data_IF_866083118228
#
_entry.id   IF_866083118228
#
_cell.length_a   1.000
_cell.length_b   1.000
_cell.length_c   1.000
_cell.angle_alpha   90.00
_cell.angle_beta   90.00
_cell.angle_gamma   90.00
#
_symmetry.space_group_name_H-M   'P 1'
#
loop_
_entity.id
_entity.type
_entity.pdbx_description
1 polymer ?
#
# COMPACT_ATOMS: atom_id res chain seq x y z
N UNK A 1 18.44 -13.97 -22.68
CA UNK A 1 17.51 -13.17 -22.34
C UNK A 1 16.39 -13.19 -21.58
N UNK A 2 15.79 -12.63 -20.31
CA UNK A 2 14.31 -13.30 -20.33
C UNK A 2 13.46 -12.39 -20.95
N UNK A 3 12.19 -12.11 -21.70
CA UNK A 3 11.85 -11.24 -22.11
C UNK A 3 10.91 -10.84 -21.00
N UNK A 4 11.07 -9.28 -20.79
CA UNK A 4 10.90 -7.83 -19.99
C UNK A 4 9.15 -7.79 -20.21
N UNK A 5 8.60 -9.06 -20.03
CA UNK A 5 6.70 -8.17 -20.10
C UNK A 5 6.22 -8.53 -19.08
N UNK A 6 5.35 -7.40 -19.31
CA UNK A 6 4.06 -8.20 -18.10
C UNK A 6 3.35 -9.17 -18.27
N UNK A 7 3.02 -9.67 -17.34
CA UNK A 7 2.18 -10.99 -16.83
C UNK A 7 0.89 -10.87 -15.97
N UNK A 8 0.02 -10.93 -16.25
CA UNK A 8 -1.23 -11.36 -15.21
C UNK A 8 -1.49 -12.55 -15.43
N UNK A 9 -1.10 -13.53 -14.53
CA UNK A 9 -1.82 -15.34 -13.98
C UNK A 9 -3.45 -15.30 -13.61
N UNK A 10 -4.47 -15.73 -14.21
CA UNK A 10 -5.60 -15.35 -13.51
C UNK A 10 -5.56 -17.01 -13.30
N UNK A 11 -5.87 -17.36 -11.75
CA UNK A 11 -6.27 -18.76 -11.27
C UNK A 11 -7.60 -18.28 -10.03
N UNK A 12 -8.08 -19.46 -10.13
CA UNK A 12 -9.13 -19.19 -8.96
C UNK A 12 -8.97 -19.48 -7.63
N UNK A 13 -9.22 -19.25 -6.62
CA UNK A 13 -9.43 -19.72 -5.18
C UNK A 13 -8.86 -21.30 -5.00
N UNK A 14 -7.19 -21.24 -4.15
CA UNK A 14 -7.02 -22.58 -4.17
C UNK A 14 -6.20 -23.25 -5.60
N UNK A 15 -6.20 -22.65 -6.69
CA UNK A 15 -4.99 -23.17 -7.64
C UNK A 15 -3.70 -23.06 -7.81
N UNK A 16 -3.28 -22.35 -6.17
CA UNK A 16 -1.62 -22.15 -6.28
C UNK A 16 -1.29 -21.03 -6.91
N UNK A 17 -1.78 -20.03 -6.54
CA UNK A 17 -0.93 -18.49 -7.05
C UNK A 17 0.24 -18.47 -6.65
N UNK A 18 0.48 -18.51 -5.39
CA UNK A 18 1.73 -18.19 -4.14
C UNK A 18 2.88 -19.04 -4.84
N UNK A 19 2.16 -20.34 -4.77
CA UNK A 19 3.02 -21.49 -5.45
C UNK A 19 3.69 -21.06 -6.75
N UNK A 20 2.76 -20.12 -7.71
CA UNK A 20 3.14 -19.09 -9.45
C UNK A 20 3.67 -18.79 -8.82
N UNK A 21 4.19 -17.60 -7.71
CA UNK A 21 5.26 -16.29 -7.45
C UNK A 21 5.89 -16.69 -6.76
N UNK A 22 6.43 -17.97 -6.38
CA UNK A 22 7.11 -18.76 -5.86
C UNK A 22 8.45 -19.31 -7.18
N UNK A 23 7.67 -19.99 -7.86
CA UNK A 23 8.51 -20.58 -9.01
C UNK A 23 8.62 -19.66 -10.08
N UNK A 24 8.41 -18.31 -9.81
CA UNK A 24 8.69 -17.37 -10.42
C UNK A 24 9.93 -16.68 -10.14
N UNK A 25 10.08 -16.08 -9.03
CA UNK A 25 11.25 -15.90 -8.47
C UNK A 25 11.97 -17.05 -8.66
N UNK A 26 11.79 -18.23 -8.50
CA UNK A 26 12.85 -18.62 -8.41
C UNK A 26 13.90 -19.52 -9.67
N UNK A 27 12.65 -19.11 -10.89
CA UNK A 27 13.03 -19.05 -12.20
C UNK A 27 13.73 -18.11 -12.62
N UNK A 28 13.34 -16.31 -12.15
CA UNK A 28 14.04 -15.33 -12.39
C UNK A 28 15.60 -15.47 -11.18
N UNK A 29 15.71 -15.19 -10.53
CA UNK A 29 17.35 -16.26 -9.78
C UNK A 29 17.61 -17.08 -10.80
N UNK A 30 17.13 -18.17 -10.60
CA UNK A 30 18.39 -19.48 -11.60
C UNK A 30 18.39 -19.07 -13.51
N UNK A 31 18.27 -17.82 -13.79
CA UNK A 31 18.07 -17.43 -14.57
C UNK A 31 19.06 -16.02 -14.95
N UNK A 32 19.46 -15.72 -13.82
CA UNK A 32 20.83 -15.09 -13.93
C UNK A 32 20.69 -13.34 -13.24
N UNK A 33 19.04 -13.24 -12.74
CA UNK A 33 18.58 -11.93 -12.12
C UNK A 33 18.12 -11.88 -10.46
N UNK A 34 19.21 -10.86 -9.99
CA UNK A 34 20.00 -10.51 -8.59
C UNK A 34 18.84 -10.30 -7.83
N UNK A 35 18.76 -11.78 -6.80
CA UNK A 35 17.74 -11.73 -6.24
C UNK A 35 17.21 -10.31 -5.15
N UNK A 36 18.29 -9.44 -4.74
CA UNK A 36 18.37 -8.35 -4.54
C UNK A 36 17.41 -7.12 -5.02
N UNK A 37 17.02 -7.82 -6.60
CA UNK A 37 16.62 -6.70 -7.47
C UNK A 37 14.79 -7.04 -8.00
N UNK A 38 14.34 -8.30 -7.40
CA UNK A 38 13.40 -8.70 -6.99
C UNK A 38 12.47 -7.98 -6.30
N UNK A 39 11.55 -7.67 -6.08
CA UNK A 39 10.35 -6.85 -4.87
C UNK A 39 9.12 -8.08 -5.23
N UNK A 40 9.09 -8.52 -4.11
CA UNK A 40 7.52 -9.29 -4.02
C UNK A 40 6.26 -8.54 -2.71
N UNK A 41 4.84 -8.18 -3.61
CA UNK A 41 4.17 -7.38 -3.11
C UNK A 41 3.24 -8.24 -2.59
N UNK A 42 2.40 -8.22 -1.36
CA UNK A 42 1.46 -9.08 -0.77
C UNK A 42 0.88 -8.70 0.29
N UNK A 43 -0.47 -9.00 0.55
CA UNK A 43 -1.42 -8.46 1.77
C UNK A 43 -0.80 -8.87 3.32
N UNK A 44 -0.19 -9.80 3.37
CA UNK A 44 -0.09 -10.15 4.63
C UNK A 44 2.01 -10.19 5.28
N UNK A 45 2.01 -9.99 5.96
CA UNK A 45 3.61 -10.19 6.21
C UNK A 45 3.72 -12.16 6.34
N UNK A 46 2.86 -12.79 6.98
CA UNK A 46 3.11 -14.03 6.76
C UNK A 46 3.19 -14.64 5.81
N UNK A 47 2.30 -14.40 4.90
CA UNK A 47 2.91 -14.22 2.91
C UNK A 47 4.14 -13.93 2.41
N UNK A 48 4.25 -13.12 2.85
CA UNK A 48 5.91 -12.04 2.75
C UNK A 48 6.71 -13.00 3.05
N UNK A 49 6.71 -13.51 4.37
CA UNK A 49 7.92 -14.78 5.25
C UNK A 49 7.58 -15.58 4.29
N UNK A 50 6.75 -16.35 4.02
CA UNK A 50 6.49 -17.95 3.81
C UNK A 50 6.78 -17.64 2.42
N UNK A 51 6.53 -16.79 1.60
CA UNK A 51 7.29 -16.53 0.14
C UNK A 51 8.63 -16.90 -0.05
N UNK A 52 9.60 -16.06 1.11
CA UNK A 52 10.77 -15.95 0.82
C UNK A 52 11.36 -17.08 1.26
N UNK A 53 10.88 -17.64 2.32
CA UNK A 53 11.13 -19.10 3.06
C UNK A 53 11.01 -20.05 2.12
N UNK A 54 10.18 -19.99 0.90
CA UNK A 54 9.73 -21.40 0.08
C UNK A 54 10.86 -21.40 -1.03
N UNK A 55 11.39 -19.49 -1.35
CA UNK A 55 12.71 -19.91 -2.20
C UNK A 55 13.71 -19.83 -2.32
N UNK A 56 14.29 -19.94 -0.85
CA UNK A 56 15.54 -19.90 -0.24
C UNK A 56 15.33 -21.74 -0.11
N UNK A 57 14.18 -22.56 0.39
CA UNK A 57 14.15 -23.55 0.10
C UNK A 57 14.93 -24.54 -0.99
N UNK A 58 14.09 -23.61 -2.25
CA UNK A 58 14.37 -24.11 -3.34
C UNK A 58 15.96 -23.59 -3.53
N UNK A 59 16.57 -22.96 -3.94
CA UNK A 59 17.41 -21.82 -4.09
C UNK A 59 19.00 -21.88 -3.07
N UNK A 60 18.50 -21.78 -1.63
CA UNK A 60 19.58 -21.65 -1.00
C UNK A 60 20.39 -20.40 -0.87
N UNK A 61 21.35 -19.86 -1.06
CA UNK A 61 22.06 -18.88 -0.46
C UNK A 61 21.50 -17.66 -2.42
N UNK A 62 21.29 -18.70 -3.12
CA UNK A 62 21.15 -17.86 -4.12
C UNK A 62 19.85 -16.81 -4.11
N UNK A 63 18.98 -17.01 -3.18
CA UNK A 63 17.84 -16.33 -2.87
C UNK A 63 18.32 -15.13 -1.84
N UNK A 64 19.83 -15.34 -1.40
CA UNK A 64 20.16 -13.86 -0.59
C UNK A 64 19.65 -12.60 -0.94
N UNK A 65 19.10 -12.00 0.14
CA UNK A 65 18.64 -10.79 -0.76
C UNK A 65 17.24 -10.50 -1.45
N UNK A 66 16.61 -11.43 -1.55
CA UNK A 66 15.01 -11.43 -1.67
C UNK A 66 14.46 -10.74 -1.09
N UNK A 67 13.26 -9.99 -1.27
CA UNK A 67 12.54 -9.38 -0.64
C UNK A 67 11.34 -9.36 -0.96
N UNK A 68 10.82 -9.88 0.09
CA UNK A 68 8.96 -10.14 -0.10
C UNK A 68 8.46 -9.15 1.14
N UNK A 69 7.00 -8.09 0.92
CA UNK A 69 6.61 -7.54 1.78
C UNK A 69 5.31 -7.08 1.69
N UNK A 70 4.76 -6.12 2.47
CA UNK A 70 3.10 -6.11 2.07
C UNK A 70 3.25 -4.53 1.27
N UNK A 71 2.61 -4.20 0.76
CA UNK A 71 2.57 -2.47 0.27
C UNK A 71 3.26 -1.41 1.08
N UNK A 72 2.44 -1.56 2.38
CA UNK A 72 3.01 -0.16 3.50
C UNK A 72 4.41 -0.66 3.78
N UNK A 73 4.55 -1.98 4.16
CA UNK A 73 6.36 -1.59 4.54
C UNK A 73 6.90 -1.48 3.57
N UNK A 74 6.63 -1.88 2.06
CA UNK A 74 7.36 -1.37 1.11
C UNK A 74 7.57 -0.03 1.02
N UNK A 75 6.61 0.79 0.69
CA UNK A 75 6.07 2.16 1.07
C UNK A 75 7.06 2.69 2.23
N UNK A 76 7.09 2.43 3.16
CA UNK A 76 7.63 3.01 4.52
C UNK A 76 9.17 2.72 4.37
N UNK A 77 9.76 1.98 4.01
CA UNK A 77 11.24 1.46 3.06
C UNK A 77 11.51 2.61 2.33
N UNK A 78 10.70 3.00 1.31
CA UNK A 78 10.67 4.00 0.48
C UNK A 78 11.18 5.12 1.13
N UNK A 79 10.50 5.50 1.89
CA UNK A 79 10.10 7.04 2.51
C UNK A 79 11.48 6.75 3.71
N UNK A 80 11.81 5.41 4.05
CA UNK A 80 12.61 5.98 5.38
C UNK A 80 13.91 6.06 4.46
N UNK A 81 14.46 5.64 3.43
CA UNK A 81 15.86 5.75 2.61
C UNK A 81 15.99 7.05 2.43
N UNK A 82 14.64 7.93 1.51
CA UNK A 82 14.71 8.96 1.25
C UNK A 82 14.17 9.71 1.29
N UNK A 83 13.40 10.32 2.63
CA UNK A 83 12.64 11.14 2.92
C UNK A 83 12.07 12.19 2.72
N UNK A 84 13.54 13.42 1.48
CA UNK A 84 13.00 14.18 1.23
C UNK A 84 12.40 14.13 -0.14
N UNK A 85 12.54 12.98 -0.97
CA UNK A 85 12.23 12.90 -2.01
C UNK A 85 10.49 12.40 -2.22
N UNK A 86 10.25 12.33 -0.93
CA UNK A 86 8.49 11.69 -0.43
C UNK A 86 7.80 13.07 -0.09
N UNK A 87 8.66 14.08 0.50
CA UNK A 87 8.28 15.20 1.51
C UNK A 87 8.15 14.64 2.84
N UNK A 88 8.77 13.98 3.34
CA UNK A 88 8.28 13.27 4.44
C UNK A 88 9.27 13.33 5.59
N UNK A 89 10.50 14.39 5.77
CA UNK A 89 11.02 15.05 6.58
C UNK A 89 10.43 15.21 7.44
N UNK A 90 11.08 14.63 8.68
CA UNK A 90 10.51 15.11 10.23
C UNK A 90 9.20 15.05 10.24
N UNK A 91 8.29 13.83 10.01
CA UNK A 91 7.42 12.48 9.62
C UNK A 91 7.42 11.89 10.48
N UNK A 92 6.33 11.62 11.55
CA UNK A 92 6.28 10.79 12.32
C UNK A 92 4.93 9.56 11.32
N UNK A 93 5.09 8.08 11.70
CA UNK A 93 3.92 7.53 11.39
C UNK A 93 3.63 7.11 12.99
N UNK A 94 2.36 7.29 12.64
CA UNK A 94 1.05 6.83 13.52
C UNK A 94 0.19 5.55 13.08
N UNK A 95 -0.25 4.74 14.23
CA UNK A 95 -0.71 3.28 13.91
C UNK A 95 -2.26 3.95 13.74
N UNK A 96 -2.67 2.51 13.78
CA UNK A 96 -4.36 2.63 14.08
C UNK A 96 -4.84 2.94 15.32
N UNK A 97 -4.35 2.80 16.77
CA UNK A 97 -4.92 3.17 17.66
C UNK A 97 -4.59 4.50 18.01
N UNK A 98 -3.20 5.54 17.50
CA UNK A 98 -3.17 6.57 17.37
C UNK A 98 -4.54 7.38 16.44
N UNK A 99 -4.81 6.46 15.27
CA UNK A 99 -5.52 7.15 14.76
C UNK A 99 -7.06 7.39 15.12
N UNK A 100 -7.52 6.25 15.83
CA UNK A 100 -8.56 6.02 16.63
C UNK A 100 -9.00 6.73 17.82
N UNK A 101 -7.46 7.16 18.62
CA UNK A 101 -7.55 7.98 19.97
C UNK A 101 -8.00 9.86 18.88
N UNK A 102 -7.62 10.20 18.14
CA UNK A 102 -7.58 11.46 17.19
C UNK A 102 -8.76 11.70 16.61
N UNK A 103 -9.22 10.49 16.26
CA UNK A 103 -11.29 10.66 15.92
C UNK A 103 -11.75 10.86 16.97
N UNK A 104 -11.27 10.01 18.25
CA UNK A 104 -12.34 10.34 19.23
C UNK A 104 -12.14 11.27 20.31
N UNK A 105 -10.95 12.16 19.98
CA UNK A 105 -10.55 13.50 20.32
C UNK A 105 -11.35 14.52 19.72
N UNK A 106 -11.57 14.60 18.09
CA UNK A 106 -11.63 15.35 17.07
C UNK A 106 -13.71 15.22 16.87
N UNK A 107 -14.28 13.72 17.26
CA UNK A 107 -15.45 13.89 17.50
C UNK A 107 -16.04 14.42 18.75
N UNK A 108 -15.35 14.58 19.62
CA UNK A 108 -15.89 15.13 21.03
C UNK A 108 -16.95 14.28 21.52
N UNK A 109 -16.45 14.44 22.96
CA UNK A 109 -17.72 13.63 23.84
C UNK A 109 -18.95 14.26 24.13
N UNK A 110 -19.72 15.52 23.62
CA UNK A 110 -20.83 15.74 23.48
C UNK A 110 -21.43 15.84 22.09
N UNK A 111 -20.66 15.03 21.38
CA UNK A 111 -20.97 14.12 19.85
C UNK A 111 -22.48 14.00 19.73
N UNK A 112 -23.36 13.79 18.67
CA UNK A 112 -24.75 13.60 18.57
C UNK A 112 -24.43 11.84 18.51
N UNK A 113 -25.42 11.11 19.17
CA UNK A 113 -25.67 9.97 19.11
C UNK A 113 -25.33 9.08 17.65
N UNK A 114 -26.02 10.21 16.85
CA UNK A 114 -26.48 9.83 15.43
C UNK A 114 -24.59 10.33 14.60
N UNK A 115 -24.00 10.95 15.01
CA UNK A 115 -22.67 10.39 14.41
C UNK A 115 -22.03 9.14 14.67
N UNK A 116 -21.60 9.39 13.75
CA UNK A 116 -20.45 7.42 13.59
C UNK A 116 -19.26 7.82 14.93
N UNK A 117 -19.62 6.38 15.15
CA UNK A 117 -18.37 6.12 16.45
C UNK A 117 -17.43 6.97 15.79
N UNK A 118 -16.23 6.32 16.63
CA UNK A 118 -14.43 7.27 16.48
C UNK A 118 -14.01 5.94 15.19
N UNK A 119 -14.29 4.73 15.36
CA UNK A 119 -13.76 3.64 14.76
C UNK A 119 -14.62 3.83 13.19
N UNK A 120 -15.89 3.79 13.05
CA UNK A 120 -16.69 3.69 12.29
C UNK A 120 -16.49 5.27 11.08
N UNK A 121 -15.77 6.22 11.76
CA UNK A 121 -15.53 7.36 11.10
C UNK A 121 -13.69 7.29 10.88
N UNK A 122 -13.03 6.37 11.14
CA UNK A 122 -11.99 5.86 10.86
C UNK A 122 -11.74 5.03 9.41
N UNK A 123 -13.09 3.92 9.65
CA UNK A 123 -13.41 3.08 8.78
C UNK A 123 -13.65 3.86 7.03
N UNK A 124 -14.89 4.64 7.61
CA UNK A 124 -14.72 5.50 6.32
C UNK A 124 -13.82 6.38 6.30
N UNK A 125 -13.09 7.59 6.53
CA UNK A 125 -11.77 8.11 6.30
C UNK A 125 -11.02 6.50 5.18
N UNK A 126 -10.82 5.75 5.82
CA UNK A 126 -9.65 4.77 5.31
C UNK A 126 -10.36 4.43 3.78
N UNK A 127 -11.89 4.29 3.68
CA UNK A 127 -12.29 3.81 2.91
C UNK A 127 -11.93 4.40 1.55
N UNK A 128 -12.96 6.34 1.84
CA UNK A 128 -12.76 6.90 1.08
C UNK A 128 -11.53 6.76 0.18
N UNK A 129 -10.27 7.13 1.36
CA UNK A 129 -8.83 7.32 0.78
C UNK A 129 -7.95 6.00 -0.45
N UNK A 130 -8.60 5.12 -0.13
CA UNK A 130 -8.25 3.44 -0.48
C UNK A 130 -9.09 3.10 -1.51
N UNK A 131 -9.96 4.01 -1.95
CA UNK A 131 -11.29 3.81 -3.28
C UNK A 131 -10.89 5.60 -4.15
N UNK A 132 -10.59 6.06 -2.95
CA UNK A 132 -10.72 7.53 -3.98
C UNK A 132 -11.94 8.31 -4.19
N UNK A 133 -12.58 7.53 -3.97
CA UNK A 133 -14.19 7.93 -3.36
C UNK A 133 -14.35 9.26 -2.78
N UNK A 134 -15.68 10.39 -3.32
CA UNK A 134 -15.91 11.21 -2.71
C UNK A 134 -16.66 10.92 -0.97
N UNK A 135 -16.65 11.90 -0.29
CA UNK A 135 -16.93 11.54 0.99
C UNK A 135 -18.59 10.91 0.76
N UNK A 136 -19.58 11.64 0.14
CA UNK A 136 -20.61 11.91 -0.50
C UNK A 136 -20.97 10.49 -1.07
N UNK A 137 -20.07 10.04 -2.21
CA UNK A 137 -20.38 8.49 -2.43
C UNK A 137 -20.11 7.55 -1.57
N UNK A 138 -18.87 7.48 -0.39
CA UNK A 138 -18.59 6.75 0.56
C UNK A 138 -19.72 6.35 1.24
N UNK A 139 -20.55 7.51 2.08
CA UNK A 139 -21.45 7.80 2.80
C UNK A 139 -22.84 6.71 2.37
N UNK A 140 -23.29 7.11 1.04
CA UNK A 140 -24.50 6.40 0.54
C UNK A 140 -23.98 5.10 0.18
N UNK A 141 -22.82 4.61 -0.12
CA UNK A 141 -22.52 3.19 0.43
C UNK A 141 -22.32 2.71 1.22
N UNK A 142 -21.72 2.82 2.25
CA UNK A 142 -21.20 2.47 3.04
C UNK A 142 -21.83 2.60 4.83
N UNK A 143 -22.64 3.98 4.57
CA UNK A 143 -23.12 4.46 6.25
C UNK A 143 -24.86 5.18 5.40
N UNK A 144 -24.80 4.69 4.74
CA UNK A 144 -26.90 5.79 4.44
C UNK A 144 -27.30 6.18 5.83
N UNK A 145 -26.88 5.61 6.70
CA UNK A 145 -27.83 6.21 7.72
C UNK A 145 -27.33 7.28 8.35
N UNK A 146 -25.71 7.37 8.03
CA UNK A 146 -25.16 8.60 8.42
C UNK A 146 -25.03 9.83 7.59
N UNK A 147 -25.86 9.62 6.69
CA UNK A 147 -25.67 10.80 5.68
C UNK A 147 -26.37 12.29 5.81
N UNK A 148 -27.28 11.88 6.92
CA UNK A 148 -27.92 13.11 7.37
C UNK A 148 -26.88 14.56 7.94
N UNK A 149 -25.52 13.46 8.59
CA UNK A 149 -24.41 13.95 9.28
C UNK A 149 -23.11 14.49 8.30
N UNK A 150 -23.14 14.29 7.03
CA UNK A 150 -22.39 14.21 6.38
C UNK A 150 -21.79 15.78 6.55
N UNK A 151 -21.67 16.86 6.82
CA UNK A 151 -21.35 18.07 7.12
C UNK A 151 -20.55 17.92 8.32
N UNK A 152 -20.81 17.29 9.59
CA UNK A 152 -20.46 17.06 10.69
C UNK A 152 -19.38 16.18 10.27
N UNK A 153 -19.62 14.72 9.79
CA UNK A 153 -18.27 14.07 9.42
C UNK A 153 -17.52 14.48 8.46
N UNK A 154 -17.45 15.41 7.55
CA UNK A 154 -16.73 16.31 6.34
C UNK A 154 -15.55 17.22 7.81
N UNK A 155 -16.34 17.86 8.47
CA UNK A 155 -15.74 18.82 9.43
C UNK A 155 -15.19 17.85 10.49
N UNK A 156 -15.02 16.72 10.92
CA UNK A 156 -14.15 15.66 11.55
C UNK A 156 -13.16 15.28 10.65
N UNK A 157 -13.05 15.04 9.62
CA UNK A 157 -12.46 14.31 8.72
C UNK A 157 -11.20 15.53 8.44
N UNK A 158 -11.86 16.54 8.25
CA UNK A 158 -10.67 18.26 8.07
C UNK A 158 -9.61 18.11 8.67
N UNK A 159 -11.04 18.51 10.49
CA UNK A 159 -10.27 18.58 11.22
C UNK A 159 -8.68 17.60 11.69
N UNK A 160 -9.50 16.19 11.53
CA UNK A 160 -8.17 15.17 11.33
C UNK A 160 -6.89 15.38 10.62
N UNK A 161 -7.28 16.19 9.31
CA UNK A 161 -6.08 15.97 8.55
C UNK A 161 -5.59 17.61 8.83
N UNK A 162 -5.90 18.45 9.32
CA UNK A 162 -5.29 19.52 9.84
C UNK A 162 -4.52 19.35 11.01
N UNK A 163 -5.13 18.59 11.83
CA UNK A 163 -4.08 17.67 13.08
C UNK A 163 -2.90 17.31 12.86
N UNK A 164 -3.01 16.04 11.59
CA UNK A 164 -2.01 15.57 11.49
C UNK A 164 -1.08 16.34 10.40
N UNK A 165 -0.83 17.00 9.45
CA UNK A 165 -0.13 18.42 9.36
C UNK A 165 0.29 19.55 10.15
N UNK A 166 -0.35 19.74 11.55
CA UNK A 166 0.51 20.42 11.78
C UNK A 166 1.19 19.79 12.82
N UNK A 167 0.95 18.63 13.08
CA UNK A 167 1.78 17.70 13.94
C UNK A 167 3.10 16.57 12.83
N UNK A 168 2.82 16.75 12.05
CA UNK A 168 3.68 16.24 10.84
C UNK A 168 3.45 14.79 11.20
N UNK A 169 2.23 14.01 11.38
CA UNK A 169 2.26 12.68 11.07
C UNK A 169 1.63 12.20 9.43
N UNK A 170 2.29 10.93 9.86
CA UNK A 170 1.66 10.13 8.47
C UNK A 170 0.43 8.92 8.79
N UNK A 171 -0.35 8.63 8.68
CA UNK A 171 -0.91 7.37 8.85
C UNK A 171 -0.76 6.56 7.67
N UNK A 172 -1.29 5.13 7.91
CA UNK A 172 -1.21 4.38 7.04
C UNK A 172 -1.35 4.64 5.51
N UNK A 173 -3.10 5.41 5.35
CA UNK A 173 -3.22 5.82 4.27
C UNK A 173 -2.10 6.63 3.49
N UNK A 174 -1.93 7.73 4.57
CA UNK A 174 -1.00 8.49 3.87
C UNK A 174 0.22 8.18 3.38
N UNK A 175 0.83 6.76 3.73
CA UNK A 175 1.89 6.24 3.32
C UNK A 175 2.04 5.94 2.01
N UNK A 176 0.65 5.76 1.50
CA UNK A 176 0.48 4.53 0.36
C UNK A 176 0.52 6.30 -0.87
N UNK A 177 -0.45 7.38 -0.24
CA UNK A 177 -0.81 8.20 -1.30
C UNK A 177 0.30 8.78 -1.18
N UNK A 178 1.13 9.26 -0.70
CA UNK A 178 2.43 9.84 -0.58
C UNK A 178 3.32 9.24 -1.44
N UNK A 179 3.44 7.98 -1.34
CA UNK A 179 4.44 7.27 -2.54
C UNK A 179 3.72 7.15 -3.61
N UNK A 180 2.39 7.01 -3.60
CA UNK A 180 1.62 7.10 -5.35
C UNK A 180 2.02 8.10 -5.89
N UNK A 181 1.63 9.48 -5.19
CA UNK A 181 1.87 11.06 -5.53
C UNK A 181 2.85 10.99 -6.53
N UNK A 182 3.87 10.66 -5.36
CA UNK A 182 5.51 10.97 -6.13
C UNK A 182 5.82 10.49 -6.83
N UNK A 183 5.80 9.20 -6.79
CA UNK A 183 5.65 8.35 -8.26
C UNK A 183 4.98 8.49 -9.54
N UNK A 184 3.77 9.30 -9.33
CA UNK A 184 3.16 9.90 -10.34
C UNK A 184 3.90 11.15 -11.10
N UNK A 185 3.88 11.94 -10.16
CA UNK A 185 4.78 13.40 -10.30
C UNK A 185 5.55 13.96 -10.63
N UNK A 186 6.91 12.73 -10.03
CA UNK A 186 8.43 13.28 -10.04
C UNK A 186 8.78 12.64 -10.64
N UNK A 187 9.50 12.60 -12.10
CA UNK A 187 10.31 11.86 -12.57
C UNK A 187 11.50 10.90 -12.22
N UNK A 188 11.85 12.15 -11.04
CA UNK A 188 13.22 11.55 -10.73
C UNK A 188 13.01 10.64 -9.40
N UNK A 189 12.11 10.68 -8.89
CA UNK A 189 11.88 10.19 -7.67
C UNK A 189 11.25 8.64 -8.20
N UNK A 190 10.24 8.42 -9.31
CA UNK A 190 10.03 7.37 -10.03
C UNK A 190 11.10 6.78 -10.45
N UNK A 191 12.08 7.39 -10.57
CA UNK A 191 13.33 6.61 -11.65
C UNK A 191 14.30 6.16 -10.62
N UNK A 192 14.39 6.49 -9.71
CA UNK A 192 15.17 6.13 -8.45
C UNK A 192 14.34 5.11 -7.80
N UNK A 193 12.98 4.93 -7.43
CA UNK A 193 12.39 3.86 -7.26
C UNK A 193 12.56 2.50 -8.06
N UNK A 194 12.26 2.61 -9.68
CA UNK A 194 12.54 1.89 -10.70
C UNK A 194 13.76 1.22 -10.77
N UNK A 195 14.81 2.55 -10.37
CA UNK A 195 16.26 1.46 -10.63
C UNK A 195 16.70 0.54 -9.34
N UNK A 196 15.97 -0.03 -8.46
CA UNK A 196 15.97 -0.51 -7.63
C UNK A 196 15.80 -2.22 -7.84
N UNK A 197 14.60 -2.68 -8.94
CA UNK A 197 14.01 -3.38 -9.06
C UNK A 197 13.99 -3.69 -10.86
N UNK A 198 14.27 -4.76 -11.19
CA UNK A 198 13.93 -5.09 -12.32
C UNK A 198 12.76 -5.63 -12.78
N UNK A 199 12.44 -6.84 -11.31
CA UNK A 199 10.86 -7.02 -11.13
C UNK A 199 10.14 -6.47 -9.60
N UNK A 200 8.63 -6.68 -10.33
CA UNK A 200 7.87 -6.81 -9.19
C UNK A 200 6.44 -7.63 -9.27
N UNK A 201 6.98 -8.41 -8.24
CA UNK A 201 5.54 -9.76 -8.26
C UNK A 201 4.76 -9.17 -7.37
N UNK A 202 3.59 -9.23 -8.03
CA UNK A 202 2.03 -8.92 -7.02
C UNK A 202 1.03 -10.35 -6.50
N UNK A 203 1.57 -10.32 -5.42
CA UNK A 203 0.33 -11.45 -4.87
C UNK A 203 -1.03 -11.23 -4.88
N UNK A 204 -2.02 -12.08 -5.11
CA UNK A 204 -3.42 -11.54 -4.77
C UNK A 204 -3.69 -10.36 -5.38
N UNK A 205 -3.42 -10.20 -6.73
CA UNK A 205 -3.49 -9.11 -7.40
C UNK A 205 -5.27 -8.36 -7.30
N UNK A 206 -6.11 -9.75 -7.34
CA UNK A 206 -7.44 -9.68 -7.47
C UNK A 206 -8.07 -8.55 -6.06
N UNK A 207 -7.32 -8.55 -5.11
CA UNK A 207 -7.51 -7.69 -3.57
C UNK A 207 -6.23 -6.50 -3.59
N UNK A 208 -6.65 -6.29 -4.92
CA UNK A 208 -5.37 -4.67 -4.66
C UNK A 208 -6.49 -3.60 -4.91
N UNK A 209 -6.30 -3.03 -3.95
CA UNK A 209 -7.23 -1.39 -4.11
C UNK A 209 -6.91 -0.52 -5.29
N UNK A 210 -7.56 0.59 -5.78
CA UNK A 210 -7.30 1.57 -6.59
C UNK A 210 -5.84 2.64 -6.04
N UNK A 211 -5.93 2.80 -4.46
CA UNK A 211 -4.76 3.43 -4.39
C UNK A 211 -3.08 2.48 -4.42
N UNK A 212 -3.34 0.88 -4.15
CA UNK A 212 -2.70 0.44 -4.30
C UNK A 212 -1.77 0.08 -5.53
N UNK A 213 -3.13 0.35 -6.40
CA UNK A 213 -3.05 -0.06 -8.28
C UNK A 213 -1.56 1.06 -8.35
N UNK A 214 -1.97 2.78 -8.01
CA UNK A 214 -1.59 3.93 -8.40
C UNK A 214 -0.23 3.85 -7.45
N UNK A 215 0.21 2.91 -6.84
CA UNK A 215 2.04 2.72 -6.51
C UNK A 215 2.70 1.71 -7.65
N UNK A 216 1.72 0.71 -8.76
CA UNK A 216 2.54 -0.26 -9.79
C UNK A 216 2.49 0.93 -10.73
N UNK A 217 1.36 1.59 -11.69
CA UNK A 217 1.00 1.94 -12.55
C UNK A 217 2.41 2.81 -13.39
N UNK A 218 3.03 3.71 -12.10
CA UNK A 218 3.89 4.74 -12.74
C UNK A 218 4.73 3.92 -12.82
N UNK A 219 5.04 2.61 -12.10
CA UNK A 219 6.73 2.23 -12.41
C UNK A 219 6.77 1.39 -13.91
N UNK A 220 5.49 0.59 -14.44
CA UNK A 220 5.10 -0.60 -15.07
C UNK A 220 6.29 -0.32 -16.72
N UNK A 221 6.86 0.58 -17.32
CA UNK A 221 7.07 1.16 -18.29
C UNK A 221 8.89 0.96 -17.70
N UNK A 222 9.28 1.08 -16.38
CA UNK A 222 10.61 0.95 -15.84
C UNK A 222 10.96 -0.83 -15.74
N UNK A 223 9.93 -1.46 -14.89
CA UNK A 223 9.93 -2.27 -14.33
C UNK A 223 8.77 -3.25 -14.80
N UNK A 224 9.79 -4.89 -14.74
CA UNK A 224 8.61 -5.64 -15.16
C UNK A 224 7.42 -6.38 -14.33
N UNK A 225 6.37 -5.94 -14.10
CA UNK A 225 4.94 -6.30 -13.51
C UNK A 225 5.12 -8.27 -13.65
N UNK A 226 4.38 -8.72 -12.55
CA UNK A 226 4.34 -10.01 -12.73
C UNK A 226 3.09 -10.06 -11.88
N UNK A 227 1.65 -10.38 -12.64
CA UNK A 227 0.70 -10.68 -10.98
C UNK A 227 0.13 -11.84 -10.88
N UNK A 228 -0.29 -12.32 -9.98
CA UNK A 228 -1.19 -13.51 -9.56
C UNK A 228 -2.48 -13.51 -9.05
#
# INVERSE_FOLDING_TARGET
>A
TIPREHALVLAGAGCGKTKTIVARAAFLISSGTPSHRIQILTFTRRSASEIVERVRMHLGDSAEGLKASTFHTWCISLIRRAPAAFGCKDYSVIDRDDQLQLFKVLRGKKASSQLPTAAQLCDLYSFARNTGLTLDATLKKNSPHSYSQKEQIAQVMLAYEARKRDRRYLDYDDILDVVAQQLSSSPNTRSWVASQYDYLLVDEMQDTNPLQWKLLDPLKHQVTLFCV
#
